data_IF_760093860729
#
_entry.id   IF_760093860729
#
_cell.length_a   1.000
_cell.length_b   1.000
_cell.length_c   1.000
_cell.angle_alpha   90.00
_cell.angle_beta   90.00
_cell.angle_gamma   90.00
#
_symmetry.space_group_name_H-M   'P 1'
#
loop_
_entity.id
_entity.type
_entity.pdbx_description
1 polymer ?
#
# COMPACT_ATOMS: atom_id res chain seq x y z
N UNK A 1 9.63 -4.37 9.74
CA UNK A 1 9.76 -5.90 9.75
C UNK A 1 11.22 -6.42 8.99
N UNK A 2 11.78 -5.78 7.96
CA UNK A 2 13.38 -6.07 7.69
C UNK A 2 14.25 -5.44 8.82
N UNK A 3 13.88 -4.67 9.58
CA UNK A 3 14.88 -4.24 10.26
C UNK A 3 15.22 -4.81 11.71
N UNK A 4 14.15 -5.34 11.88
CA UNK A 4 13.99 -6.26 13.34
C UNK A 4 14.80 -7.31 13.07
N UNK A 5 14.69 -8.16 11.47
CA UNK A 5 15.71 -9.27 11.18
C UNK A 5 17.23 -8.99 11.00
N UNK A 6 17.31 -8.74 10.03
CA UNK A 6 18.39 -7.76 10.59
C UNK A 6 18.40 -6.46 9.66
N UNK A 7 19.52 -5.33 10.18
CA UNK A 7 20.34 -4.52 9.68
C UNK A 7 20.67 -3.63 8.62
N UNK A 8 21.39 -4.65 8.77
CA UNK A 8 22.14 -4.96 7.23
C UNK A 8 21.58 -4.74 5.73
N UNK A 9 20.28 -5.16 6.38
CA UNK A 9 19.58 -5.37 4.60
C UNK A 9 18.93 -4.23 4.44
N UNK A 10 19.06 -2.83 5.18
CA UNK A 10 18.19 -1.36 4.72
C UNK A 10 19.15 -1.14 3.60
N UNK A 11 20.57 -1.11 3.63
CA UNK A 11 21.84 -0.77 2.86
C UNK A 11 21.60 -1.29 1.67
N UNK A 12 20.56 -2.52 1.56
CA UNK A 12 20.77 -3.15 0.08
C UNK A 12 19.45 -2.54 -0.73
N UNK A 13 18.41 -1.87 -0.03
CA UNK A 13 17.45 -1.93 -0.35
C UNK A 13 16.98 -0.26 -1.20
N UNK A 14 16.29 -0.22 -2.40
CA UNK A 14 16.54 0.37 -3.86
C UNK A 14 15.15 0.65 -3.42
N UNK A 15 14.76 1.79 -3.74
CA UNK A 15 13.67 2.28 -4.75
C UNK A 15 13.32 2.82 -5.74
N UNK A 16 12.67 2.35 -7.11
CA UNK A 16 12.44 2.31 -7.88
C UNK A 16 11.14 3.25 -8.73
N UNK A 17 10.83 3.22 -9.85
CA UNK A 17 9.70 3.73 -9.75
C UNK A 17 9.20 2.81 -10.65
N UNK A 18 7.38 2.49 -10.50
CA UNK A 18 7.10 1.66 -11.56
C UNK A 18 7.43 1.64 -13.00
N UNK A 19 7.62 0.30 -13.68
CA UNK A 19 7.64 0.38 -15.08
C UNK A 19 6.85 1.09 -15.80
N UNK A 20 6.63 1.42 -16.34
CA UNK A 20 5.55 1.88 -17.83
C UNK A 20 4.94 0.33 -18.54
N UNK A 21 4.25 0.05 -18.46
CA UNK A 21 3.48 -1.31 -18.97
C UNK A 21 2.88 -1.19 -20.57
N UNK A 22 3.36 -1.90 -21.24
CA UNK A 22 3.11 -1.69 -23.02
C UNK A 22 1.98 -2.99 -22.84
N UNK A 23 0.57 -2.51 -23.45
CA UNK A 23 -0.51 -3.15 -24.23
C UNK A 23 -0.66 -2.87 -25.12
N UNK A 24 -0.96 -3.78 -26.34
CA UNK A 24 -1.12 -3.95 -27.69
C UNK A 24 -0.49 -2.09 -28.36
N UNK A 25 0.75 -2.25 -28.21
CA UNK A 25 1.77 -1.11 -28.23
C UNK A 25 1.37 0.30 -27.80
N UNK A 26 0.87 0.29 -26.89
CA UNK A 26 -0.02 1.66 -26.45
C UNK A 26 1.07 1.76 -24.59
N UNK A 27 2.08 2.75 -24.21
CA UNK A 27 2.59 2.87 -23.39
C UNK A 27 2.05 3.19 -21.93
N UNK A 28 1.52 2.56 -21.11
CA UNK A 28 0.56 3.07 -20.12
C UNK A 28 1.27 3.15 -18.80
N UNK A 29 1.61 4.79 -18.45
CA UNK A 29 1.60 5.18 -17.25
C UNK A 29 1.39 4.54 -15.61
N UNK A 30 2.11 3.82 -14.96
CA UNK A 30 1.44 3.70 -13.66
C UNK A 30 1.33 4.65 -12.79
N UNK A 31 -0.10 4.37 -12.21
CA UNK A 31 -0.39 5.89 -11.33
C UNK A 31 -0.18 5.26 -10.11
N UNK A 32 0.35 5.07 -8.36
CA UNK A 32 0.33 4.77 -7.69
C UNK A 32 -1.32 4.69 -7.04
N UNK A 33 -1.52 3.87 -6.51
CA UNK A 33 -2.95 4.07 -5.63
C UNK A 33 -2.32 4.44 -4.25
N UNK A 34 -3.53 5.37 -3.50
CA UNK A 34 -3.22 5.85 -2.69
C UNK A 34 -4.62 5.19 -1.91
N UNK A 35 -4.13 4.27 -0.52
CA UNK A 35 -5.25 3.65 0.67
C UNK A 35 -5.01 4.35 1.72
N UNK A 36 -5.33 5.86 1.74
CA UNK A 36 -6.01 6.34 3.23
C UNK A 36 -6.59 5.20 4.23
N UNK A 37 -5.99 5.07 5.10
CA UNK A 37 -6.55 4.65 6.31
C UNK A 37 -7.55 5.17 7.19
N UNK A 38 -9.11 5.37 7.01
CA UNK A 38 -9.67 6.33 7.59
C UNK A 38 -10.68 5.29 8.58
N UNK A 39 -10.49 5.97 10.29
CA UNK A 39 -11.18 5.70 11.20
C UNK A 39 -12.77 6.51 11.89
N UNK A 40 -13.32 6.08 12.07
CA UNK A 40 -14.39 6.69 11.94
C UNK A 40 -14.94 6.01 12.79
N UNK A 41 -16.16 6.69 13.66
CA UNK A 41 -17.15 6.50 14.88
C UNK A 41 -18.75 6.03 14.06
N UNK A 42 -18.73 4.69 14.53
CA UNK A 42 -20.42 4.33 14.87
C UNK A 42 -21.42 4.98 14.57
N UNK A 43 -22.56 5.42 14.16
CA UNK A 43 -23.61 5.67 14.50
C UNK A 43 -24.29 5.09 15.61
N UNK A 44 -23.79 4.06 16.19
CA UNK A 44 -24.44 3.12 16.93
C UNK A 44 -23.55 3.23 18.09
N UNK A 45 -22.75 3.81 18.36
CA UNK A 45 -21.45 4.15 19.60
C UNK A 45 -22.34 4.70 20.86
N UNK A 46 -21.95 3.59 21.57
CA UNK A 46 -22.71 3.85 22.70
C UNK A 46 -21.89 4.94 23.75
N UNK A 47 -20.46 5.06 23.78
CA UNK A 47 -19.67 6.03 23.86
C UNK A 47 -18.97 6.84 22.93
N UNK A 48 -19.94 8.14 22.46
CA UNK A 48 -19.13 8.85 21.21
C UNK A 48 -18.21 9.70 21.69
N UNK A 49 -18.14 10.36 22.89
CA UNK A 49 -17.11 11.26 23.73
C UNK A 49 -16.20 10.54 23.90
N UNK A 50 -16.35 9.40 24.48
CA UNK A 50 -15.11 9.11 24.73
C UNK A 50 -14.13 8.21 23.34
N UNK A 51 -15.11 7.79 22.32
CA UNK A 51 -14.32 7.13 21.13
C UNK A 51 -13.98 8.71 20.65
N UNK A 52 -14.54 9.95 20.52
CA UNK A 52 -13.59 10.89 20.03
C UNK A 52 -12.55 11.25 20.56
N UNK A 53 -12.81 11.27 21.72
CA UNK A 53 -11.21 11.72 22.48
C UNK A 53 -10.23 10.85 21.95
N UNK A 54 -10.28 9.32 21.77
CA UNK A 54 -9.49 8.43 21.10
C UNK A 54 -8.95 8.84 19.48
N UNK A 55 -10.09 9.19 19.12
CA UNK A 55 -9.89 10.19 17.60
C UNK A 55 -8.88 11.20 17.37
N UNK A 56 -9.22 11.77 19.01
CA UNK A 56 -8.13 13.38 18.92
C UNK A 56 -6.73 12.64 19.76
N UNK A 57 -6.72 11.89 20.19
CA UNK A 57 -4.94 11.24 20.71
C UNK A 57 -4.45 10.86 19.83
N UNK A 58 -5.57 9.74 18.96
CA UNK A 58 -4.80 9.36 17.58
C UNK A 58 -3.83 10.16 16.65
N UNK A 59 -4.30 11.66 17.08
CA UNK A 59 -4.01 12.58 15.98
C UNK A 59 -2.63 13.30 16.89
N UNK A 60 -2.42 12.69 17.86
CA UNK A 60 -0.61 13.37 18.51
C UNK A 60 0.33 12.79 18.13
N UNK A 61 1.13 13.06 18.19
CA UNK A 61 2.60 13.07 17.76
C UNK A 61 3.18 11.75 18.45
N UNK A 62 2.46 12.03 19.89
CA UNK A 62 2.78 10.47 20.87
C UNK A 62 2.13 9.31 19.94
N UNK A 63 0.89 8.99 19.69
CA UNK A 63 -0.11 8.19 18.74
C UNK A 63 0.67 8.19 17.40
N UNK A 64 0.85 8.87 16.73
CA UNK A 64 1.49 9.28 15.54
C UNK A 64 3.20 8.27 15.44
N UNK A 65 3.94 8.57 16.64
CA UNK A 65 4.96 7.71 16.66
C UNK A 65 4.52 6.40 16.98
N UNK A 66 3.60 5.83 17.66
CA UNK A 66 3.61 4.37 17.52
C UNK A 66 2.97 4.06 16.52
N UNK A 67 1.84 4.87 15.86
CA UNK A 67 1.71 4.17 14.13
C UNK A 67 2.97 3.74 13.39
N UNK A 68 4.11 5.18 13.21
CA UNK A 68 5.26 4.78 12.79
C UNK A 68 6.01 3.45 13.13
N UNK A 69 6.19 3.52 14.21
CA UNK A 69 6.97 2.17 14.71
C UNK A 69 5.98 1.24 14.32
N UNK A 70 5.03 0.67 13.79
CA UNK A 70 4.56 -0.27 13.11
C UNK A 70 4.70 -0.38 11.52
N UNK A 71 5.39 0.69 10.82
CA UNK A 71 5.68 0.58 9.40
C UNK A 71 5.18 1.47 8.79
N UNK A 72 4.25 2.37 9.30
CA UNK A 72 2.90 3.02 9.02
C UNK A 72 3.59 4.13 8.44
N UNK A 73 2.85 4.83 7.44
CA UNK A 73 3.27 6.45 7.43
C UNK A 73 2.14 7.26 7.92
N UNK A 74 2.76 8.36 9.19
CA UNK A 74 2.24 9.38 9.85
C UNK A 74 1.50 10.23 8.68
N UNK A 75 -0.16 10.18 9.53
CA UNK A 75 -0.74 11.08 8.87
C UNK A 75 -0.86 12.61 9.47
N UNK A 76 0.20 13.04 10.73
CA UNK A 76 0.00 14.26 11.30
C UNK A 76 1.43 15.02 10.60
N UNK A 77 1.63 15.79 9.79
CA UNK A 77 2.33 16.66 9.07
C UNK A 77 3.68 16.89 9.88
N UNK A 78 3.15 17.53 11.24
CA UNK A 78 4.49 18.36 12.08
C UNK A 78 5.21 16.73 12.60
N UNK A 79 4.48 15.56 12.50
CA UNK A 79 5.36 14.67 13.21
C UNK A 79 6.41 13.89 12.22
N UNK A 80 5.05 14.17 10.55
CA UNK A 80 6.51 13.07 9.96
C UNK A 80 6.94 13.77 9.08
N UNK A 81 7.12 15.44 9.32
CA UNK A 81 8.23 16.44 9.00
C UNK A 81 9.33 16.48 10.51
N UNK A 82 9.00 16.05 11.46
CA UNK A 82 10.22 16.22 11.91
C UNK A 82 11.70 15.47 12.44
N UNK A 83 12.49 16.22 12.60
CA UNK A 83 13.87 15.17 12.74
C UNK A 83 13.62 14.09 13.38
N UNK A 84 13.06 13.80 14.50
CA UNK A 84 12.87 12.22 15.29
C UNK A 84 12.16 11.72 13.98
N UNK A 85 11.22 11.96 13.50
CA UNK A 85 10.83 11.00 12.45
C UNK A 85 11.69 10.26 11.54
N UNK A 86 12.46 11.80 10.40
CA UNK A 86 13.47 11.33 9.93
C UNK A 86 14.62 10.44 9.75
N UNK A 87 14.83 10.78 11.52
CA UNK A 87 16.08 9.19 11.96
C UNK A 87 15.70 8.26 12.14
N UNK A 88 14.45 8.03 12.69
CA UNK A 88 13.78 6.84 13.43
C UNK A 88 12.82 6.28 12.12
N UNK A 89 13.29 6.50 10.92
CA UNK A 89 12.29 6.15 9.66
C UNK A 89 12.62 6.36 7.98
N UNK A 90 13.96 6.35 8.18
CA UNK A 90 14.73 6.98 7.10
C UNK A 90 14.24 6.32 5.46
N UNK A 91 14.02 5.03 5.89
CA UNK A 91 13.72 4.05 4.69
C UNK A 91 11.69 4.91 4.35
N UNK A 92 10.92 5.08 5.31
CA UNK A 92 9.52 5.29 5.16
C UNK A 92 9.85 6.78 4.51
N UNK A 93 10.43 7.68 5.11
CA UNK A 93 10.69 8.83 4.67
C UNK A 93 11.30 9.04 3.12
N UNK A 94 12.06 7.98 2.63
CA UNK A 94 12.55 8.15 1.48
C UNK A 94 11.51 8.05 0.64
N UNK A 95 10.70 6.75 1.28
CA UNK A 95 9.76 6.44 0.23
C UNK A 95 8.21 7.29 -0.40
N UNK A 96 8.00 8.53 1.05
CA UNK A 96 7.46 9.73 1.12
C UNK A 96 8.13 10.48 -0.21
N UNK A 97 9.00 11.09 0.14
CA UNK A 97 9.87 12.00 -0.76
C UNK A 97 9.75 11.36 -2.06
N UNK A 98 9.99 10.04 -2.54
CA UNK A 98 10.24 9.62 -3.96
C UNK A 98 8.72 10.06 -4.50
N UNK A 99 8.25 9.52 -3.71
CA UNK A 99 6.44 9.20 -4.22
C UNK A 99 6.44 10.92 -4.60
N UNK A 100 6.50 11.55 -3.88
CA UNK A 100 6.14 13.12 -4.04
C UNK A 100 6.70 13.85 -5.37
N UNK A 101 7.91 13.46 -5.49
CA UNK A 101 8.51 13.86 -6.34
C UNK A 101 8.96 13.23 -7.81
N UNK A 102 7.84 12.01 -7.84
CA UNK A 102 7.76 11.32 -8.83
C UNK A 102 6.75 11.41 -9.61
N UNK A 103 5.38 11.24 -8.77
CA UNK A 103 3.71 11.30 -8.53
C UNK A 103 3.31 12.57 -8.54
N UNK A 104 2.44 12.80 -9.49
CA UNK A 104 1.96 14.35 -9.18
C UNK A 104 0.42 13.82 -8.95
N UNK A 105 -0.43 12.68 -9.37
CA UNK A 105 -1.46 12.05 -9.13
C UNK A 105 -1.62 10.91 -8.60
N UNK A 106 -2.35 10.65 -7.63
CA UNK A 106 -2.61 9.16 -6.98
C UNK A 106 -4.24 9.16 -7.31
N UNK A 107 -4.42 7.54 -7.87
CA UNK A 107 -5.89 7.19 -7.73
C UNK A 107 -6.09 6.48 -6.96
N UNK A 108 -7.77 6.18 -6.81
CA UNK A 108 -7.82 5.46 -6.16
C UNK A 108 -8.09 4.24 -6.67
N UNK A 109 -8.25 3.06 -6.11
CA UNK A 109 -8.65 1.64 -6.64
C UNK A 109 -10.33 1.69 -7.20
N UNK A 110 -10.48 1.00 -7.96
CA UNK A 110 -11.73 1.03 -8.78
C UNK A 110 -12.84 0.62 -8.07
N UNK A 111 -14.23 1.43 -8.07
CA UNK A 111 -14.88 0.52 -6.87
C UNK A 111 -15.83 -0.36 -7.52
N UNK A 112 -15.47 -1.34 -7.57
CA UNK A 112 -16.00 -3.19 -8.32
C UNK A 112 -15.93 -3.82 -7.35
N UNK A 113 -17.33 -4.67 -7.24
CA UNK A 113 -17.40 -5.90 -6.09
C UNK A 113 -16.64 -6.52 -5.88
N UNK A 114 -15.72 -7.06 -7.25
CA UNK A 114 -14.75 -7.78 -7.67
C UNK A 114 -13.68 -7.45 -7.31
N UNK A 115 -13.03 -6.55 -6.60
CA UNK A 115 -11.74 -6.21 -6.29
C UNK A 115 -11.00 -6.89 -5.19
N UNK A 116 -11.75 -7.11 -4.40
CA UNK A 116 -10.97 -8.06 -3.33
C UNK A 116 -10.41 -9.58 -3.36
N UNK A 117 -11.41 -10.16 -4.83
CA UNK A 117 -11.17 -11.61 -5.14
C UNK A 117 -10.42 -11.29 -6.75
N UNK A 118 -9.96 -10.06 -7.06
CA UNK A 118 -8.84 -9.82 -7.75
C UNK A 118 -7.71 -9.91 -7.14
N UNK A 119 -7.64 -9.04 -6.39
CA UNK A 119 -6.42 -8.70 -5.54
C UNK A 119 -5.84 -10.00 -4.92
N UNK A 120 -6.63 -11.39 -4.64
CA UNK A 120 -6.40 -12.25 -3.73
C UNK A 120 -5.79 -12.91 -4.86
N UNK A 121 -6.37 -13.01 -6.32
CA UNK A 121 -5.81 -13.81 -7.52
C UNK A 121 -4.27 -13.04 -7.98
N UNK A 122 -3.97 -11.69 -7.59
CA UNK A 122 -2.32 -11.13 -7.71
C UNK A 122 -2.17 -11.41 -6.78
N UNK A 123 -2.12 -11.56 -5.50
CA UNK A 123 -1.29 -12.04 -4.67
C UNK A 123 -0.84 -13.18 -4.54
N UNK A 124 -2.04 -14.35 -4.98
CA UNK A 124 -1.52 -15.77 -4.88
C UNK A 124 -0.48 -16.02 -5.85
N UNK A 125 -0.65 -15.44 -7.33
CA UNK A 125 0.18 -15.59 -8.21
C UNK A 125 1.88 -14.80 -7.97
N UNK A 126 1.74 -13.74 -7.47
CA UNK A 126 2.69 -12.87 -6.78
C UNK A 126 3.44 -14.13 -5.62
N UNK A 127 2.85 -14.53 -4.83
CA UNK A 127 3.79 -15.37 -3.51
C UNK A 127 4.02 -16.87 -4.36
N UNK A 128 3.58 -17.16 -5.60
CA UNK A 128 4.18 -18.56 -6.23
C UNK A 128 5.42 -18.29 -6.61
N UNK A 129 5.39 -17.01 -7.90
CA UNK A 129 6.79 -16.35 -8.52
C UNK A 129 7.57 -15.88 -7.05
N UNK A 130 7.71 -15.59 -6.60
CA UNK A 130 8.44 -15.26 -5.28
C UNK A 130 8.85 -16.19 -4.21
N UNK A 131 7.99 -17.28 -4.34
CA UNK A 131 8.54 -18.74 -3.57
C UNK A 131 9.50 -19.66 -4.50
N UNK A 132 9.50 -19.06 -6.29
CA UNK A 132 9.74 -20.03 -6.93
C UNK A 132 9.27 -21.34 -6.75
N UNK A 133 7.78 -21.38 -6.79
CA UNK A 133 6.90 -22.27 -6.68
C UNK A 133 6.19 -22.49 -8.81
N UNK A 134 6.32 -21.03 -8.96
CA UNK A 134 5.96 -20.89 -10.56
C UNK A 134 7.27 -21.55 -11.35
N UNK A 135 7.01 -22.46 -12.29
CA UNK A 135 7.94 -23.16 -13.44
C UNK A 135 8.09 -22.10 -14.09
N UNK A 136 7.53 -20.96 -14.56
CA UNK A 136 7.64 -20.34 -15.51
C UNK A 136 6.73 -18.84 -15.17
N UNK A 137 7.01 -17.63 -15.32
CA UNK A 137 6.26 -16.61 -14.67
C UNK A 137 5.67 -16.08 -15.45
N UNK A 138 5.44 -16.31 -16.61
CA UNK A 138 4.75 -15.75 -17.86
C UNK A 138 3.35 -16.85 -17.46
N UNK A 139 3.29 -18.20 -17.78
CA UNK A 139 2.49 -18.80 -17.43
C UNK A 139 1.55 -18.78 -16.01
N UNK A 140 2.02 -18.21 -15.34
CA UNK A 140 1.85 -17.78 -13.65
C UNK A 140 0.67 -16.77 -14.36
N UNK A 141 1.44 -15.94 -14.73
CA UNK A 141 0.72 -14.29 -14.98
C UNK A 141 -0.39 -14.21 -16.45
N UNK A 142 -0.33 -15.59 -17.00
CA UNK A 142 -1.24 -15.71 -17.85
C UNK A 142 -2.66 -16.36 -17.15
N UNK A 143 -2.04 -17.09 -16.18
CA UNK A 143 -3.51 -18.20 -15.44
C UNK A 143 -3.65 -17.02 -14.68
N UNK A 144 -3.17 -16.13 -13.78
CA UNK A 144 -4.01 -15.09 -12.89
C UNK A 144 -5.07 -14.08 -14.15
N UNK A 145 -4.24 -13.89 -15.45
CA UNK A 145 -5.48 -12.67 -15.93
C UNK A 145 -6.64 -13.79 -16.59
N UNK A 146 -6.47 -14.98 -16.88
CA UNK A 146 -7.68 -15.89 -16.82
C UNK A 146 -8.20 -15.80 -16.15
N UNK A 147 -8.29 -16.06 -14.64
CA UNK A 147 -8.86 -15.90 -13.78
C UNK A 147 -9.56 -14.57 -13.52
N UNK A 148 -8.46 -13.35 -13.86
CA UNK A 148 -9.09 -12.14 -13.72
C UNK A 148 -10.55 -11.84 -14.58
N UNK A 149 -10.53 -12.38 -15.62
CA UNK A 149 -11.50 -12.48 -16.70
C UNK A 149 -12.33 -12.92 -16.33
N UNK A 150 -12.43 -14.10 -15.95
CA UNK A 150 -13.54 -15.37 -15.46
C UNK A 150 -14.53 -14.12 -14.72
N UNK A 151 -13.42 -13.38 -13.22
CA UNK A 151 -14.20 -12.81 -12.05
C UNK A 151 -15.18 -11.61 -12.52
N UNK A 152 -14.01 -10.89 -13.41
CA UNK A 152 -14.86 -9.90 -14.29
C UNK A 152 -15.97 -10.16 -15.29
N UNK A 153 -16.42 -11.37 -15.58
CA UNK A 153 -17.11 -11.90 -16.83
C UNK A 153 -19.04 -11.98 -15.87
N UNK A 154 -18.68 -12.49 -14.46
CA UNK A 154 -19.65 -12.79 -13.79
C UNK A 154 -20.30 -11.65 -13.50
N UNK A 155 -20.76 -10.31 -13.41
CA UNK A 155 -21.29 -9.25 -13.81
C UNK A 155 -21.46 -8.76 -14.79
N UNK A 156 -21.40 -9.36 -16.03
CA UNK A 156 -21.68 -9.04 -17.45
C UNK A 156 -23.23 -9.66 -17.52
N UNK A 157 -23.39 -10.06 -17.08
CA UNK A 157 -25.02 -10.88 -17.04
C UNK A 157 -26.38 -9.73 -16.10
#
# INVERSE_FOLDING_TARGET
>A
MCKERDESLMDDIGIIPQFDVVYDGTAYKPNPTNYPLVTMISKNCKHPKEAYAFLEWMTTDEAQKIIADCGMIPSNTDYSTSDEYIQNHELEHKIVEFMQNNYTDLVADPNISQLGEISQIMLDAAQKMFSEQAADVQEEMDSAQKQVEEVMSRDAE
#
